data_IF_537371906603
#
_entry.id   IF_537371906603
#
_cell.length_a   1.000
_cell.length_b   1.000
_cell.length_c   1.000
_cell.angle_alpha   90.00
_cell.angle_beta   90.00
_cell.angle_gamma   90.00
#
_symmetry.space_group_name_H-M   'P 1'
#
loop_
_entity.id
_entity.type
_entity.pdbx_description
1 polymer ?
#
# COMPACT_ATOMS: atom_id res chain seq x y z
N UNK A 1 -7.46 35.02 -65.11
CA UNK A 1 -7.75 35.19 -63.62
C UNK A 1 -8.19 34.21 -63.16
N UNK A 2 -6.93 32.68 -62.48
CA UNK A 2 -7.17 32.00 -62.03
C UNK A 2 -7.30 31.85 -60.99
N UNK A 3 -8.49 31.47 -60.06
CA UNK A 3 -7.70 31.44 -58.09
C UNK A 3 -7.01 29.82 -58.19
N UNK A 4 -6.02 30.40 -57.60
CA UNK A 4 -5.64 29.31 -56.78
C UNK A 4 -6.10 28.67 -55.70
N UNK A 5 -6.72 27.54 -55.58
CA UNK A 5 -6.95 26.93 -54.34
C UNK A 5 -5.48 26.20 -53.68
N UNK A 6 -5.85 26.76 -52.44
CA UNK A 6 -4.63 26.29 -51.60
C UNK A 6 -5.34 24.80 -50.89
N UNK A 7 -4.84 23.89 -51.25
CA UNK A 7 -4.67 22.39 -50.21
C UNK A 7 -4.48 22.81 -48.65
N UNK A 8 -5.62 23.24 -47.66
CA UNK A 8 -5.68 23.19 -46.37
C UNK A 8 -5.58 21.88 -45.39
N UNK A 9 -5.48 20.71 -46.13
CA UNK A 9 -4.77 19.34 -45.66
C UNK A 9 -3.19 18.72 -45.85
N UNK A 10 -2.50 19.32 -45.34
CA UNK A 10 -1.62 18.39 -44.68
C UNK A 10 -1.63 17.50 -44.20
N UNK A 11 -1.88 15.99 -44.98
CA UNK A 11 -1.79 14.95 -44.39
C UNK A 11 -0.54 14.49 -43.17
N UNK A 12 -0.65 15.10 -42.15
CA UNK A 12 0.74 14.59 -41.14
C UNK A 12 -0.26 13.32 -40.70
N UNK A 13 0.48 12.25 -41.13
CA UNK A 13 -0.31 11.08 -40.19
C UNK A 13 -0.27 11.29 -38.72
N UNK A 14 -1.28 11.51 -37.89
CA UNK A 14 -1.35 11.61 -36.17
C UNK A 14 -0.42 9.95 -35.84
N UNK A 15 0.84 9.52 -35.73
CA UNK A 15 1.65 8.19 -35.21
C UNK A 15 0.91 8.82 -33.95
N UNK A 16 -0.04 8.02 -33.25
CA UNK A 16 -0.38 7.81 -32.12
C UNK A 16 0.63 7.01 -31.67
N UNK A 17 1.81 7.40 -31.23
CA UNK A 17 2.93 6.08 -30.60
C UNK A 17 1.82 5.84 -29.19
N UNK A 18 1.12 4.07 -29.77
CA UNK A 18 0.90 3.21 -28.97
C UNK A 18 1.53 2.82 -28.08
N UNK A 19 2.06 3.55 -26.48
CA UNK A 19 2.72 3.21 -26.02
C UNK A 19 1.81 2.13 -24.44
N UNK A 20 1.99 1.00 -25.19
CA UNK A 20 1.65 -0.01 -24.34
C UNK A 20 2.00 -0.44 -22.94
N UNK A 21 1.89 -0.34 -22.26
CA UNK A 21 2.35 -0.82 -20.94
C UNK A 21 2.26 -1.91 -20.50
N UNK A 22 3.43 -2.27 -19.69
CA UNK A 22 3.79 -3.86 -19.56
C UNK A 22 4.41 -4.06 -18.14
N UNK A 23 4.27 -4.93 -16.99
CA UNK A 23 4.61 -5.14 -15.74
C UNK A 23 6.04 -4.69 -15.60
N UNK A 24 6.94 -3.81 -14.99
CA UNK A 24 8.11 -3.98 -15.34
C UNK A 24 8.48 -4.80 -13.92
N UNK A 25 9.32 -5.55 -14.05
CA UNK A 25 10.32 -6.31 -13.39
C UNK A 25 11.74 -5.40 -12.57
N UNK A 26 11.43 -5.05 -11.31
CA UNK A 26 12.82 -4.63 -10.92
C UNK A 26 14.00 -5.50 -11.00
N UNK A 27 14.94 -5.68 -11.64
CA UNK A 27 16.26 -6.41 -11.14
C UNK A 27 16.50 -6.36 -10.14
N UNK A 28 17.38 -7.35 -9.20
CA UNK A 28 18.31 -7.73 -8.06
C UNK A 28 19.28 -6.95 -7.82
N UNK A 29 19.10 -6.25 -6.36
CA UNK A 29 20.36 -6.55 -5.84
C UNK A 29 21.11 -7.93 -4.77
N UNK A 30 22.25 -8.34 -4.90
CA UNK A 30 22.83 -9.51 -4.28
C UNK A 30 23.21 -9.20 -3.11
N UNK A 31 23.59 -7.68 -2.94
CA UNK A 31 23.78 -7.65 -1.57
C UNK A 31 23.08 -7.10 -0.37
N UNK A 32 23.14 -8.60 0.57
CA UNK A 32 22.01 -8.49 1.64
C UNK A 32 22.68 -7.65 3.14
N UNK A 33 23.40 -6.46 2.71
CA UNK A 33 23.91 -5.84 4.04
C UNK A 33 24.21 -4.76 3.18
N UNK A 34 23.63 -3.58 3.72
CA UNK A 34 24.03 -2.61 3.14
C UNK A 34 25.34 -2.03 4.11
N UNK A 35 25.42 -2.26 5.39
CA UNK A 35 26.80 -1.76 6.17
C UNK A 35 27.22 -2.74 7.24
N UNK A 36 28.11 -3.19 7.58
CA UNK A 36 28.03 -3.81 8.81
C UNK A 36 27.71 -3.18 10.45
N UNK A 37 27.92 -1.63 10.54
CA UNK A 37 27.41 -0.73 11.46
C UNK A 37 26.22 -0.85 11.73
N UNK A 38 25.19 -0.97 10.00
CA UNK A 38 23.84 -0.49 10.44
C UNK A 38 23.14 -2.33 10.83
N UNK A 39 23.70 -3.10 10.44
CA UNK A 39 23.77 -4.35 11.00
C UNK A 39 23.63 -4.45 12.24
N UNK A 40 24.71 -4.01 13.29
CA UNK A 40 25.44 -3.71 14.44
C UNK A 40 24.04 -3.42 15.41
N UNK A 41 24.34 -1.74 14.98
CA UNK A 41 23.28 -0.95 15.43
C UNK A 41 21.65 -0.54 15.55
N UNK A 42 21.09 -1.68 14.42
CA UNK A 42 19.57 -0.95 14.01
C UNK A 42 19.59 -2.56 13.17
N UNK A 43 20.24 -4.00 13.29
CA UNK A 43 20.00 -4.94 12.88
C UNK A 43 19.32 -5.18 11.41
N UNK A 44 19.96 -4.19 10.91
CA UNK A 44 19.27 -4.05 9.45
C UNK A 44 20.29 -5.38 8.43
N UNK A 45 19.22 -5.96 7.91
CA UNK A 45 19.69 -7.00 6.98
C UNK A 45 18.30 -6.73 5.60
N UNK A 46 18.77 -7.46 4.69
CA UNK A 46 17.82 -7.89 3.53
C UNK A 46 17.51 -8.97 2.91
N UNK A 47 16.32 -9.00 2.80
CA UNK A 47 15.37 -10.18 2.93
C UNK A 47 15.88 -10.55 1.44
N UNK A 48 16.31 -11.61 0.63
CA UNK A 48 16.03 -11.78 -1.33
C UNK A 48 15.08 -11.99 -1.43
N UNK A 49 14.70 -11.38 -2.77
CA UNK A 49 13.41 -11.52 -3.14
C UNK A 49 12.75 -13.25 -3.59
N UNK A 50 13.76 -14.50 -3.73
CA UNK A 50 13.23 -15.80 -3.57
C UNK A 50 12.90 -15.68 -1.96
N UNK A 51 13.18 -15.50 -1.46
CA UNK A 51 13.00 -15.88 0.42
C UNK A 51 11.77 -15.44 0.61
N UNK A 52 11.76 -14.00 0.10
CA UNK A 52 10.22 -12.85 0.33
C UNK A 52 8.98 -14.01 -0.32
N UNK A 53 9.43 -14.50 -1.70
CA UNK A 53 8.20 -15.30 -2.31
C UNK A 53 8.27 -16.61 -1.77
N UNK A 54 9.63 -17.11 -1.68
CA UNK A 54 9.38 -18.51 -0.38
C UNK A 54 8.29 -18.67 0.43
N UNK A 55 8.26 -17.70 1.48
CA UNK A 55 7.57 -17.34 2.36
C UNK A 55 5.82 -17.23 2.17
N UNK A 56 5.80 -16.45 1.07
CA UNK A 56 4.73 -15.91 0.77
C UNK A 56 4.10 -17.23 -0.07
N UNK A 57 4.98 -18.06 -0.14
CA UNK A 57 4.01 -19.19 -1.18
C UNK A 57 2.86 -20.39 -0.37
N UNK A 58 3.09 -20.24 1.22
CA UNK A 58 2.00 -20.49 2.28
C UNK A 58 0.88 -20.68 1.51
N UNK A 59 0.30 -21.75 1.74
CA UNK A 59 -1.05 -22.00 1.59
C UNK A 59 -2.12 -21.17 1.71
N UNK A 60 -2.04 -20.98 3.19
CA UNK A 60 -3.00 -19.89 3.90
C UNK A 60 -1.96 -19.08 3.95
N UNK A 61 -1.14 -18.47 3.26
CA UNK A 61 -1.03 -17.06 3.13
C UNK A 61 -1.61 -16.73 1.92
N UNK A 62 -1.36 -17.88 0.47
CA UNK A 62 -2.34 -17.44 -0.54
C UNK A 62 -3.64 -17.53 -0.56
N UNK A 63 -4.20 -18.02 0.15
CA UNK A 63 -6.03 -17.78 0.40
C UNK A 63 -5.83 -16.43 1.09
N UNK A 64 -5.47 -15.43 1.71
CA UNK A 64 -5.61 -14.24 1.96
C UNK A 64 -5.13 -13.28 0.84
N UNK A 65 -3.80 -13.44 0.54
CA UNK A 65 -3.80 -12.91 -0.94
C UNK A 65 -4.50 -12.68 -1.91
N UNK A 66 -5.56 -14.02 -2.00
CA UNK A 66 -6.89 -13.56 -2.82
C UNK A 66 -7.98 -13.31 -2.16
N UNK A 67 -8.01 -12.25 -1.05
CA UNK A 67 -9.01 -11.95 -0.35
C UNK A 67 -8.37 -10.40 -0.12
N UNK A 68 -9.50 -9.43 -0.83
CA UNK A 68 -9.10 -7.98 -0.79
C UNK A 68 -8.98 -7.34 0.50
N UNK A 69 -9.66 -8.39 1.60
CA UNK A 69 -9.72 -7.17 2.89
C UNK A 69 -8.76 -7.93 3.79
N UNK A 70 -8.62 -9.25 3.61
CA UNK A 70 -7.82 -9.92 4.47
C UNK A 70 -6.15 -9.02 4.49
N UNK A 71 -6.06 -8.82 6.23
CA UNK A 71 -4.89 -8.33 6.49
C UNK A 71 -3.17 -8.39 6.26
N UNK A 72 -2.01 -7.83 5.82
CA UNK A 72 -1.30 -7.96 6.08
C UNK A 72 -0.91 -7.17 6.91
N UNK A 73 0.58 -7.46 8.05
CA UNK A 73 1.44 -6.70 8.95
C UNK A 73 2.67 -6.85 9.00
N UNK A 74 3.60 -6.00 8.35
CA UNK A 74 5.15 -5.70 8.74
C UNK A 74 5.68 -5.11 9.57
N UNK A 75 6.40 -5.95 10.95
CA UNK A 75 6.27 -4.63 12.32
C UNK A 75 8.28 -4.21 11.92
N UNK A 76 8.83 -4.92 11.07
CA UNK A 76 10.03 -4.28 10.46
C UNK A 76 10.35 -4.38 9.25
N UNK A 77 9.50 -3.52 8.12
CA UNK A 77 9.15 -3.13 7.06
C UNK A 77 10.59 -2.92 6.31
N UNK A 78 11.87 -2.48 6.40
CA UNK A 78 12.73 -2.33 6.21
C UNK A 78 12.90 -1.42 4.94
N UNK A 79 13.28 -1.67 3.55
CA UNK A 79 13.10 -1.05 2.26
C UNK A 79 11.73 -1.71 1.27
N UNK A 80 11.34 -2.46 2.62
CA UNK A 80 9.51 -2.61 2.09
C UNK A 80 9.80 -3.95 1.05
N UNK A 81 10.40 -4.99 1.36
CA UNK A 81 10.57 -6.19 0.35
C UNK A 81 9.40 -7.06 0.60
N UNK A 82 8.98 -7.49 1.76
CA UNK A 82 7.95 -8.01 2.14
C UNK A 82 6.30 -7.24 1.28
N UNK A 83 6.23 -5.68 1.88
CA UNK A 83 5.40 -5.01 1.63
C UNK A 83 5.01 -4.66 0.34
N UNK A 84 5.71 -4.62 -0.62
CA UNK A 84 6.32 -4.62 -2.41
C UNK A 84 5.55 -5.69 -3.06
N UNK A 85 5.79 -7.01 -2.95
CA UNK A 85 5.50 -8.29 -2.69
C UNK A 85 4.35 -8.67 -2.54
N UNK A 86 3.52 -8.20 -1.35
CA UNK A 86 2.49 -8.61 -1.03
C UNK A 86 1.91 -8.22 -1.51
N UNK A 87 1.78 -6.43 -1.87
CA UNK A 87 0.77 -5.65 -2.93
C UNK A 87 0.77 -6.39 -4.24
N UNK A 88 1.80 -6.36 -4.92
CA UNK A 88 2.20 -7.00 -6.22
C UNK A 88 1.18 -7.81 -6.34
N UNK A 89 1.35 -9.07 -5.20
CA UNK A 89 0.47 -10.58 -5.55
C UNK A 89 -1.23 -10.43 -5.29
N UNK A 90 -1.56 -9.58 -4.51
CA UNK A 90 -2.35 -9.16 -4.23
C UNK A 90 -3.18 -8.01 -5.33
N UNK A 91 -2.51 -7.10 -6.24
CA UNK A 91 -2.59 -6.52 -7.17
C UNK A 91 -3.01 -7.63 -8.76
N UNK A 92 -2.11 -8.36 -9.04
CA UNK A 92 -2.33 -9.28 -9.43
C UNK A 92 -3.78 -10.27 -9.50
N UNK A 93 -4.31 -10.93 -8.23
CA UNK A 93 -5.54 -11.02 -8.34
C UNK A 93 -6.67 -10.02 -8.37
N UNK A 94 -6.56 -8.80 -8.12
CA UNK A 94 -7.23 -7.64 -8.63
C UNK A 94 -7.64 -7.40 -9.97
N UNK A 95 -6.04 -7.70 -10.99
CA UNK A 95 -6.19 -7.91 -12.14
C UNK A 95 -7.11 -8.98 -12.93
N UNK A 96 -7.13 -9.93 -12.06
CA UNK A 96 -7.95 -10.80 -12.52
C UNK A 96 -9.78 -11.15 -12.03
N UNK A 97 -9.89 -10.29 -11.07
CA UNK A 97 -11.34 -10.06 -11.10
C UNK A 97 -11.68 -8.75 -11.40
N UNK A 98 -11.89 -7.79 -11.85
CA UNK A 98 -11.79 -6.79 -12.15
C UNK A 98 -12.14 -6.28 -13.27
N UNK A 99 -12.99 -5.43 -14.05
CA UNK A 99 -13.02 -4.98 -15.35
C UNK A 99 -12.01 -3.20 -14.70
N UNK A 100 -12.00 -2.35 -16.20
CA UNK A 100 -11.95 -1.17 -15.99
C UNK A 100 -12.77 -0.36 -14.61
N UNK A 101 -14.16 -0.35 -14.72
CA UNK A 101 -15.01 0.44 -13.99
C UNK A 101 -14.69 0.25 -12.30
N UNK A 102 -14.31 -1.34 -11.36
CA UNK A 102 -13.90 -1.82 -10.50
C UNK A 102 -12.98 -1.93 -9.91
N UNK A 103 -11.84 -1.72 -10.72
CA UNK A 103 -10.16 -2.06 -10.90
C UNK A 103 -9.95 -1.23 -9.66
N UNK A 104 -10.11 0.10 -9.95
CA UNK A 104 -9.61 1.12 -8.85
C UNK A 104 -10.82 0.79 -7.30
N UNK A 105 -11.61 0.27 -7.04
CA UNK A 105 -12.16 0.31 -5.98
C UNK A 105 -11.45 -1.13 -5.20
N UNK A 106 -11.09 -2.22 -6.19
CA UNK A 106 -10.97 -3.40 -5.70
C UNK A 106 -9.15 -3.07 -5.14
N UNK A 107 -8.14 -2.36 -6.30
CA UNK A 107 -6.65 -1.84 -5.85
C UNK A 107 -6.80 -1.01 -4.78
N UNK A 108 -7.54 -0.11 -4.37
CA UNK A 108 -7.87 0.61 -3.27
C UNK A 108 -7.81 0.03 -2.00
N UNK A 109 -9.16 -1.13 -2.27
CA UNK A 109 -9.23 -2.38 -0.72
C UNK A 109 -7.92 -2.92 -0.78
N UNK A 110 -7.34 -3.79 -1.74
CA UNK A 110 -5.95 -4.08 -1.69
C UNK A 110 -4.72 -3.58 -0.38
N UNK A 111 -4.84 -2.40 -1.05
CA UNK A 111 -3.57 -1.81 -0.75
C UNK A 111 -4.12 -0.79 1.07
N UNK A 112 -5.38 -0.42 1.00
CA UNK A 112 -5.78 -0.49 2.41
C UNK A 112 -5.90 -1.39 3.58
N UNK A 113 -5.58 -3.09 2.87
CA UNK A 113 -5.18 -4.07 4.07
C UNK A 113 -4.20 -4.38 4.14
N UNK A 114 -3.01 -3.50 4.23
CA UNK A 114 -1.43 -3.76 4.05
C UNK A 114 -1.05 -2.57 4.92
N UNK A 115 -0.37 -2.99 6.23
CA UNK A 115 0.28 -2.48 6.73
C UNK A 115 1.16 -2.29 7.15
N UNK A 116 2.34 -1.27 8.09
CA UNK A 116 3.64 -2.03 8.51
C UNK A 116 4.42 -0.79 9.05
N UNK A 117 5.36 -1.04 9.83
CA UNK A 117 6.11 -0.36 10.84
C UNK A 117 7.74 -0.37 10.20
N UNK A 118 8.16 0.59 9.84
CA UNK A 118 9.58 0.42 9.68
C UNK A 118 10.89 2.05 10.89
N UNK A 119 11.38 1.50 11.71
CA UNK A 119 12.39 1.90 12.47
C UNK A 119 13.19 2.74 11.93
N UNK A 120 13.47 3.09 10.55
CA UNK A 120 14.91 4.08 10.00
C UNK A 120 13.94 4.75 8.84
N UNK A 121 14.08 6.12 8.86
CA UNK A 121 13.09 6.76 8.44
C UNK A 121 13.61 6.90 6.69
N UNK A 122 15.11 6.47 6.56
CA UNK A 122 15.19 6.56 4.73
C UNK A 122 14.77 5.50 4.32
N UNK A 123 14.82 3.94 5.10
CA UNK A 123 14.24 3.05 4.68
C UNK A 123 12.53 2.60 4.36
N UNK A 124 11.83 3.88 5.43
CA UNK A 124 10.43 3.77 5.24
C UNK A 124 10.01 5.04 4.60
N UNK A 125 10.94 5.44 4.04
CA UNK A 125 10.87 6.32 2.13
C UNK A 125 10.69 5.93 1.20
N UNK A 126 11.97 4.89 1.11
CA UNK A 126 11.55 3.80 0.08
C UNK A 126 11.21 2.65 -0.35
N UNK A 127 10.35 2.14 1.42
CA UNK A 127 9.03 1.25 1.22
C UNK A 127 8.08 2.00 0.61
N UNK A 128 7.82 3.32 1.53
CA UNK A 128 6.10 3.86 0.57
C UNK A 128 6.44 3.70 -1.29
N UNK A 129 7.94 4.69 -1.25
CA UNK A 129 8.29 5.06 -2.84
C UNK A 129 7.72 3.86 -3.61
N UNK A 130 8.63 2.44 -2.95
CA UNK A 130 8.61 0.76 -3.90
C UNK A 130 7.05 0.99 -4.04
N UNK A 131 6.30 0.65 -2.84
CA UNK A 131 4.72 0.46 -2.96
C UNK A 131 3.71 0.78 -3.81
N UNK A 132 4.20 2.39 -3.78
CA UNK A 132 3.64 3.42 -5.13
C UNK A 132 3.68 3.27 -6.09
N UNK A 133 5.26 3.18 -6.42
CA UNK A 133 5.33 2.55 -7.90
C UNK A 133 4.59 1.40 -8.51
N UNK A 134 5.01 0.16 -7.21
CA UNK A 134 3.85 -1.41 -7.56
C UNK A 134 2.94 -0.77 -7.67
N UNK A 135 1.79 0.00 -7.24
CA UNK A 135 0.35 0.42 -7.68
C UNK A 135 0.33 0.78 -9.05
N UNK A 136 1.29 2.39 -9.26
CA UNK A 136 0.86 2.79 -10.28
C UNK A 136 1.53 2.01 -11.47
N UNK A 137 2.46 0.73 -11.36
CA UNK A 137 2.48 -0.46 -12.94
C UNK A 137 1.50 -1.08 -12.79
N UNK A 138 0.86 -1.45 -12.15
CA UNK A 138 -0.44 -2.44 -12.30
C UNK A 138 -1.43 -1.30 -12.70
N UNK A 139 -1.76 -0.07 -12.26
CA UNK A 139 -2.94 0.54 -12.82
C UNK A 139 -2.84 1.34 -14.53
N UNK A 140 -1.78 1.18 -14.90
CA UNK A 140 -0.86 1.69 -16.41
C UNK A 140 -1.39 0.36 -16.87
N UNK A 141 -0.87 -0.77 -16.35
CA UNK A 141 -0.80 -1.96 -17.15
C UNK A 141 -2.45 -2.65 -17.33
N UNK A 142 -2.88 -2.04 -16.42
CA UNK A 142 -4.13 -2.69 -16.86
C UNK A 142 -4.98 -1.65 -17.36
N UNK A 143 -4.57 -0.46 -16.93
CA UNK A 143 -5.97 0.43 -18.04
C UNK A 143 -5.54 0.99 -19.35
N UNK A 144 -3.96 0.88 -19.72
CA UNK A 144 -3.37 1.25 -20.69
C UNK A 144 -3.03 2.72 -20.57
N UNK A 145 -2.89 3.42 -19.77
CA UNK A 145 -3.09 4.61 -19.06
C UNK A 145 -2.04 5.35 -18.12
N UNK A 146 -1.21 6.14 -18.48
CA UNK A 146 -0.64 6.60 -17.50
C UNK A 146 -1.60 7.24 -16.05
N UNK A 147 -0.60 7.54 -14.90
CA UNK A 147 -1.82 7.33 -13.69
C UNK A 147 -1.05 8.89 -13.54
N UNK A 148 -1.85 10.07 -13.78
CA UNK A 148 -1.67 11.29 -13.04
C UNK A 148 -1.41 11.86 -11.90
N UNK A 149 -0.62 12.47 -11.09
CA UNK A 149 -0.02 12.77 -10.09
C UNK A 149 -1.42 13.35 -9.58
N UNK A 150 -2.23 14.22 -10.06
CA UNK A 150 -3.07 14.95 -9.77
C UNK A 150 -4.59 14.43 -9.70
N UNK A 151 -4.80 13.30 -10.28
CA UNK A 151 -6.19 12.61 -9.80
C UNK A 151 -6.44 12.10 -8.63
N UNK A 152 -7.31 11.64 -8.05
CA UNK A 152 -8.19 11.57 -6.77
C UNK A 152 -7.24 10.11 -6.83
N UNK A 153 -7.33 9.02 -7.67
CA UNK A 153 -6.73 8.01 -7.27
C UNK A 153 -5.03 7.89 -6.80
N UNK A 154 -4.65 8.79 -7.41
CA UNK A 154 -2.85 8.62 -6.84
C UNK A 154 -2.82 9.44 -5.76
N UNK A 155 -3.79 10.27 -5.53
CA UNK A 155 -3.34 10.92 -3.68
C UNK A 155 -4.35 10.22 -3.13
N UNK A 156 -5.13 9.09 -3.38
CA UNK A 156 -5.75 8.18 -1.98
C UNK A 156 -4.70 7.13 -2.06
N UNK A 157 -3.85 6.48 -3.22
CA UNK A 157 -3.09 5.34 -3.03
C UNK A 157 -1.62 6.32 -2.38
N UNK A 158 -1.11 7.58 -2.22
CA UNK A 158 -0.30 7.59 -1.91
C UNK A 158 -0.76 8.13 -0.19
N UNK A 159 -2.08 8.53 0.25
CA UNK A 159 -2.20 8.91 1.21
C UNK A 159 -2.50 7.58 2.24
N UNK A 160 -2.97 6.46 1.51
CA UNK A 160 -2.99 5.28 2.43
C UNK A 160 -1.89 4.64 2.66
N UNK A 161 -1.01 4.17 1.64
CA UNK A 161 0.44 3.92 2.12
C UNK A 161 1.04 4.87 2.90
N UNK A 162 0.50 6.57 3.21
CA UNK A 162 1.15 7.32 4.15
C UNK A 162 1.27 6.66 5.62
N UNK A 163 -0.02 6.56 5.88
CA UNK A 163 -1.21 6.18 7.12
C UNK A 163 -0.98 4.76 7.27
N UNK A 164 -1.02 4.05 6.54
CA UNK A 164 -0.50 2.38 6.83
C UNK A 164 0.61 2.23 6.96
N UNK A 165 1.80 2.83 6.52
CA UNK A 165 3.38 2.25 6.38
C UNK A 165 3.67 3.51 7.01
N UNK A 166 4.33 3.24 8.74
CA UNK A 166 4.24 4.38 9.33
C UNK A 166 5.78 4.28 9.96
N UNK A 167 6.44 5.31 10.90
CA UNK A 167 8.00 5.37 11.40
C UNK A 167 7.38 4.57 12.72
N UNK A 168 8.37 3.86 13.13
CA UNK A 168 7.82 3.93 14.97
C UNK A 168 8.98 2.70 14.90
N UNK A 169 9.25 2.15 16.39
CA UNK A 169 9.69 1.26 17.24
C UNK A 169 8.94 0.30 17.79
N UNK A 170 8.38 -0.93 17.05
CA UNK A 170 8.06 -1.99 17.68
C UNK A 170 7.77 -2.53 18.64
N UNK A 171 8.93 -2.39 19.26
CA UNK A 171 9.54 -2.82 21.01
C UNK A 171 9.12 -1.97 21.95
N UNK A 172 9.09 -0.76 21.84
CA UNK A 172 8.46 0.90 22.51
C UNK A 172 6.66 1.00 21.94
N UNK A 173 6.52 0.52 21.36
CA UNK A 173 4.88 0.85 20.54
C UNK A 173 5.49 2.58 20.46
N UNK A 174 6.11 3.58 20.41
CA UNK A 174 6.20 4.67 20.19
C UNK A 174 6.88 4.69 18.67
N UNK A 175 6.54 6.12 18.15
CA UNK A 175 7.39 6.80 17.43
C UNK A 175 8.56 7.53 17.34
N UNK A 176 9.29 8.74 16.13
CA UNK A 176 10.08 9.22 16.93
C UNK A 176 9.62 10.36 18.17
N UNK A 177 8.86 11.12 17.45
CA UNK A 177 7.89 12.12 18.76
C UNK A 177 7.59 11.45 20.31
N UNK A 178 8.18 10.12 20.66
CA UNK A 178 7.89 9.29 21.85
C UNK A 178 6.14 9.21 21.89
N UNK A 179 5.26 9.00 20.89
CA UNK A 179 3.94 8.71 20.73
C UNK A 179 3.46 7.95 20.60
N UNK A 180 2.47 7.07 20.91
CA UNK A 180 2.15 5.40 20.82
C UNK A 180 1.62 5.45 18.70
N UNK A 181 2.12 4.27 18.33
CA UNK A 181 1.96 4.05 16.64
C UNK A 181 0.61 4.31 16.95
N UNK A 182 0.08 4.95 15.85
CA UNK A 182 -1.60 4.80 15.08
C UNK A 182 -1.35 4.34 13.82
N UNK A 183 -2.52 3.43 13.34
CA UNK A 183 -2.62 3.34 12.09
C UNK A 183 -4.19 3.52 11.78
N UNK A 184 -5.12 3.31 10.79
CA UNK A 184 -6.41 3.72 10.93
C UNK A 184 -6.66 2.44 10.12
N UNK A 185 -7.42 1.99 10.90
CA UNK A 185 -8.61 0.91 10.53
C UNK A 185 -9.55 1.49 8.78
N UNK A 186 -9.28 0.51 7.73
CA UNK A 186 -10.35 1.14 6.93
C UNK A 186 -11.72 0.00 7.30
N UNK A 187 -13.44 0.96 7.50
CA UNK A 187 -14.06 0.05 7.54
C UNK A 187 -15.08 0.60 5.96
N UNK A 188 -15.46 -0.69 5.39
CA UNK A 188 -16.59 -0.31 4.64
C UNK A 188 -18.03 0.11 4.77
N UNK A 189 -18.40 0.87 4.11
CA UNK A 189 -19.72 1.93 4.13
C UNK A 189 -20.33 1.54 3.02
N UNK A 190 -21.15 0.64 2.90
CA UNK A 190 -21.90 0.94 1.31
C UNK A 190 -20.97 1.21 0.36
N UNK A 191 -20.71 2.02 -0.45
CA UNK A 191 -19.92 2.66 -1.77
C UNK A 191 -18.85 3.20 -1.15
N UNK A 192 -18.73 3.34 -0.30
CA UNK A 192 -17.85 4.49 1.03
C UNK A 192 -16.94 3.85 1.86
N UNK A 193 -15.57 4.69 2.24
CA UNK A 193 -15.47 3.80 3.49
C UNK A 193 -14.87 5.21 4.22
N UNK A 194 -14.79 4.57 5.50
CA UNK A 194 -15.08 5.11 6.82
C UNK A 194 -13.10 4.66 7.66
N UNK A 195 -12.60 5.70 7.86
CA UNK A 195 -11.29 5.15 8.93
C UNK A 195 -11.33 5.02 10.33
N UNK A 196 -11.20 4.37 11.60
CA UNK A 196 -10.65 4.42 12.68
C UNK A 196 -9.72 4.16 13.13
N UNK A 197 -8.75 5.51 13.81
CA UNK A 197 -7.59 4.97 14.73
C UNK A 197 -7.82 4.34 15.32
N UNK A 198 -6.46 3.63 15.47
CA UNK A 198 -6.15 2.55 16.17
C UNK A 198 -5.01 2.42 16.67
N UNK A 199 -4.36 2.46 18.08
CA UNK A 199 -2.72 1.99 18.56
C UNK A 199 -2.40 0.68 17.81
N UNK A 200 -0.97 0.79 17.56
CA UNK A 200 -0.15 -0.28 17.31
C UNK A 200 -0.13 -1.29 18.79
N UNK A 201 -0.04 -0.63 20.30
CA UNK A 201 -0.17 -1.30 21.23
C UNK A 201 -1.22 -1.98 21.89
N UNK A 202 -2.55 -1.55 21.57
CA UNK A 202 -3.74 -2.22 21.66
C UNK A 202 -4.11 -3.51 20.97
N UNK A 203 -2.97 -4.13 19.68
CA UNK A 203 -3.34 -5.00 19.42
C UNK A 203 -2.87 -6.24 20.52
N UNK A 204 -2.62 -6.26 21.56
CA UNK A 204 -1.95 -7.02 22.85
C UNK A 204 -2.37 -7.37 23.50
N UNK A 205 -3.46 -6.58 23.87
CA UNK A 205 -4.05 -6.46 25.42
C UNK A 205 -3.50 -6.12 26.36
N UNK A 206 -2.44 -5.37 26.79
CA UNK A 206 -1.96 -4.52 28.06
C UNK A 206 -2.98 -3.49 28.72
N UNK A 207 -3.23 -4.26 29.97
CA UNK A 207 -4.15 -3.50 30.82
C UNK A 207 -4.00 -2.48 31.27
N UNK A 208 -3.47 -1.35 30.57
CA UNK A 208 -2.62 -0.19 30.68
C UNK A 208 -3.96 1.12 30.18
N UNK A 209 -4.33 2.31 31.01
CA UNK A 209 -5.09 2.78 31.06
C UNK A 209 -5.34 3.32 30.26
N UNK A 210 -4.39 4.15 29.43
CA UNK A 210 -4.29 4.59 28.34
C UNK A 210 -4.61 4.02 26.66
N UNK A 211 -4.68 2.61 26.92
CA UNK A 211 -4.64 1.92 25.57
C UNK A 211 -6.45 1.56 25.28
N UNK A 212 -6.41 1.44 24.17
CA UNK A 212 -7.89 1.78 23.10
C UNK A 212 -7.82 0.34 23.12
N UNK A 213 -8.63 -0.73 23.18
CA UNK A 213 -9.55 -2.13 22.54
C UNK A 213 -8.22 -3.24 22.67
N UNK A 214 -8.61 -4.53 23.09
CA UNK A 214 -8.06 -5.75 23.49
C UNK A 214 -8.19 -7.19 22.87
N UNK A 215 -8.24 -7.60 22.37
CA UNK A 215 -8.64 -9.23 21.78
C UNK A 215 -7.57 -10.35 22.36
N UNK A 216 -7.57 -11.72 22.80
CA UNK A 216 -7.03 -13.25 22.19
C UNK A 216 -7.59 -14.13 21.36
N UNK A 217 -6.60 -14.52 20.88
CA UNK A 217 -6.15 -15.35 19.62
C UNK A 217 -5.75 -14.67 18.25
N UNK A 218 -5.74 -15.83 17.40
CA UNK A 218 -5.17 -15.60 16.19
C UNK A 218 -4.96 -13.87 15.88
N UNK A 219 -4.30 -13.11 15.82
CA UNK A 219 -4.36 -11.77 15.40
C UNK A 219 -4.95 -11.47 13.84
N UNK A 220 -6.05 -11.50 14.26
CA UNK A 220 -7.32 -10.36 13.15
C UNK A 220 -7.14 -8.95 13.84
N UNK A 221 -6.34 -8.23 13.07
CA UNK A 221 -5.63 -6.84 13.37
C UNK A 221 -7.16 -6.46 13.97
N UNK A 222 -8.32 -6.55 13.85
CA UNK A 222 -9.20 -5.91 14.04
C UNK A 222 -10.86 -6.94 14.75
N UNK A 223 -9.77 -8.01 15.05
CA UNK A 223 -10.76 -8.91 15.84
C UNK A 223 -12.44 -8.61 16.99
N UNK A 224 -11.70 -7.70 17.79
CA UNK A 224 -12.84 -6.89 18.44
C UNK A 224 -12.53 -5.90 18.96
N UNK A 225 -12.11 -5.04 18.27
CA UNK A 225 -11.82 -3.98 18.58
C UNK A 225 -13.03 -2.90 19.17
N UNK A 226 -13.37 -3.30 20.68
CA UNK A 226 -14.66 -2.81 21.72
C UNK A 226 -14.97 -0.74 21.20
N UNK A 227 -15.81 -1.20 21.29
CA UNK A 227 -16.21 0.66 20.66
C UNK A 227 -16.18 2.14 21.53
N UNK A 228 -15.00 1.55 22.21
CA UNK A 228 -15.06 2.66 23.42
C UNK A 228 -13.60 3.68 22.43
N UNK A 229 -14.03 4.86 22.21
CA UNK A 229 -12.95 5.87 22.05
C UNK A 229 -12.07 5.72 20.69
N UNK A 230 -12.63 5.61 20.01
CA UNK A 230 -12.28 5.48 18.32
C UNK A 230 -12.81 6.53 17.93
N UNK A 231 -11.35 7.02 17.16
CA UNK A 231 -12.13 8.19 16.59
C UNK A 231 -12.29 7.85 15.43
N UNK A 232 -13.82 7.65 14.91
CA UNK A 232 -13.88 7.71 13.26
C UNK A 232 -14.30 8.82 12.56
N UNK A 233 -13.69 8.51 11.35
CA UNK A 233 -13.67 10.00 10.40
C UNK A 233 -15.56 9.57 9.61
N UNK A 234 -15.49 10.87 8.93
CA UNK A 234 -16.97 10.89 8.08
C UNK A 234 -16.75 9.90 7.05
N UNK A 235 -17.90 9.45 6.68
CA UNK A 235 -18.00 8.46 4.90
C UNK A 235 -17.07 9.12 3.78
N UNK A 236 -16.50 8.25 3.39
CA UNK A 236 -15.96 9.58 2.02
C UNK A 236 -15.66 8.34 1.34
N UNK A 237 -15.44 8.66 -0.55
CA UNK A 237 -15.65 8.11 -1.58
C UNK A 237 -13.83 7.64 -1.44
N UNK A 238 -13.90 6.04 -1.53
CA UNK A 238 -12.58 5.46 -1.57
C UNK A 238 -11.54 6.13 -2.46
N UNK A 239 -12.11 6.72 -3.71
CA UNK A 239 -11.09 7.32 -4.33
C UNK A 239 -10.87 9.15 -3.97
N UNK A 240 -11.28 9.52 -2.84
CA UNK A 240 -11.08 10.57 -1.74
C UNK A 240 -10.81 10.85 -0.50
N UNK A 241 -10.23 9.37 -0.43
CA UNK A 241 -9.90 8.92 1.10
C UNK A 241 -8.83 10.08 2.05
N UNK A 242 -8.29 10.57 0.85
CA UNK A 242 -7.20 11.80 1.67
C UNK A 242 -7.65 12.72 1.77
N UNK A 243 -9.18 13.43 1.53
CA UNK A 243 -10.02 14.57 1.93
C UNK A 243 -10.66 13.89 3.43
N UNK A 244 -10.55 13.01 3.78
CA UNK A 244 -11.03 12.48 5.35
C UNK A 244 -9.96 12.25 6.32
#
# INVERSE_FOLDING_TARGET
MIKEEISLFDEQQFKVEDKKFELKTSAEDDNLIKSKARVQHHGEVFTPKWMVKKMLAEPDIQEKLHDLHATFFEPSAGEGAFLKEILHQKLNYVDQISNKTTWTNNALWALMSIYGIELLQDNLIKAKRAMLDVFINHYQVFMQKELGRNTDLYKSAKYVIGVNIVQGNTLTYKNAENKLIEFNEWIPIDDRVMSSIFTYKSLFNNDDIDDVSANEGQLSLFGDLGDADLQKSNPVQLTKVYEG
#
